data_IF_226260569777
#
_entry.id   IF_226260569777
#
_cell.length_a   1.000
_cell.length_b   1.000
_cell.length_c   1.000
_cell.angle_alpha   90.00
_cell.angle_beta   90.00
_cell.angle_gamma   90.00
#
_symmetry.space_group_name_H-M   'P 1'
#
loop_
_entity.id
_entity.type
_entity.pdbx_description
1 polymer ?
#
# COMPACT_ATOMS: atom_id res chain seq x y z
N UNK A 1 -18.53 29.00 -23.17
CA UNK A 1 -18.38 27.76 -22.79
C UNK A 1 -16.91 26.66 -23.08
N UNK A 2 -16.16 27.30 -23.76
CA UNK A 2 -14.92 26.85 -23.99
C UNK A 2 -13.49 27.17 -23.41
N UNK A 3 -13.59 27.96 -22.29
CA UNK A 3 -13.18 28.42 -21.15
C UNK A 3 -12.08 27.27 -20.09
N UNK A 4 -13.15 25.86 -19.85
CA UNK A 4 -12.68 25.49 -18.71
C UNK A 4 -12.57 23.41 -18.95
N UNK A 5 -12.44 23.92 -20.14
CA UNK A 5 -11.90 22.04 -21.09
C UNK A 5 -10.51 22.09 -21.09
N UNK A 6 -9.63 23.12 -20.84
CA UNK A 6 -7.95 23.28 -21.29
C UNK A 6 -7.18 23.78 -19.77
N UNK A 7 -7.81 23.55 -18.21
CA UNK A 7 -7.19 23.15 -17.12
C UNK A 7 -6.74 21.91 -17.19
N UNK A 8 -6.46 21.66 -18.52
CA UNK A 8 -5.53 20.22 -18.69
C UNK A 8 -4.95 19.23 -17.13
N UNK A 9 -5.25 18.04 -17.01
CA UNK A 9 -4.86 17.09 -16.59
C UNK A 9 -3.33 17.13 -15.98
N UNK A 10 -2.88 18.00 -16.30
CA UNK A 10 -1.04 17.82 -16.05
C UNK A 10 -0.52 18.72 -14.86
N UNK A 11 -1.92 19.81 -14.25
CA UNK A 11 -1.77 20.37 -13.25
C UNK A 11 -2.19 20.01 -12.22
N UNK A 12 -3.19 18.85 -11.77
CA UNK A 12 -3.79 18.13 -10.91
C UNK A 12 -2.74 17.33 -9.84
N UNK A 13 -1.62 16.74 -10.70
CA UNK A 13 -0.77 15.74 -10.16
C UNK A 13 0.01 16.18 -9.65
N UNK A 14 -0.01 18.01 -9.52
CA UNK A 14 1.49 18.33 -8.65
C UNK A 14 1.45 18.61 -7.40
N UNK A 15 -0.17 18.85 -6.97
CA UNK A 15 -0.87 18.89 -5.63
C UNK A 15 -1.22 17.89 -4.67
N UNK A 16 -1.26 16.47 -5.15
CA UNK A 16 -1.56 15.07 -4.54
C UNK A 16 0.18 15.01 -3.53
N UNK A 17 -0.39 14.68 -2.07
CA UNK A 17 1.09 13.91 -1.69
C UNK A 17 1.57 12.91 -1.77
N UNK A 18 2.43 12.57 -2.19
CA UNK A 18 3.32 11.45 -2.57
C UNK A 18 2.65 9.99 -1.65
N UNK A 19 1.86 8.79 -1.89
CA UNK A 19 1.65 7.72 -0.64
C UNK A 19 3.22 6.98 -0.59
N UNK A 20 3.24 7.17 0.78
CA UNK A 20 4.38 6.45 1.11
C UNK A 20 3.80 4.59 1.19
N UNK A 21 2.96 4.24 1.28
CA UNK A 21 2.14 2.73 1.44
C UNK A 21 2.57 2.20 0.02
N UNK A 22 2.13 3.11 -1.48
CA UNK A 22 2.84 2.65 -2.62
C UNK A 22 3.63 3.36 -3.42
N UNK A 23 4.36 3.85 -2.35
CA UNK A 23 6.02 3.78 -2.85
C UNK A 23 6.92 2.59 -2.24
N UNK A 24 6.23 2.02 -1.44
CA UNK A 24 6.72 0.90 -0.52
C UNK A 24 6.48 -0.15 -1.46
N UNK A 25 5.47 -0.38 -1.76
CA UNK A 25 5.07 -1.55 -2.80
C UNK A 25 5.84 -1.09 -4.12
N UNK A 26 6.08 0.09 -4.76
CA UNK A 26 7.07 -0.19 -6.19
C UNK A 26 8.45 -0.50 -5.69
N UNK A 27 9.04 0.09 -4.42
CA UNK A 27 9.73 -0.32 -4.08
C UNK A 27 10.22 -1.93 -3.64
N UNK A 28 9.04 -2.62 -3.64
CA UNK A 28 9.23 -4.32 -3.24
C UNK A 28 9.62 -5.04 -4.55
N UNK A 29 9.34 -4.34 -5.52
CA UNK A 29 9.85 -5.24 -6.93
C UNK A 29 11.05 -5.28 -6.80
N UNK A 30 11.44 -6.32 -7.20
CA UNK A 30 13.27 -6.86 -7.39
C UNK A 30 13.60 -6.67 -8.85
N UNK A 31 14.57 -5.96 -9.29
CA UNK A 31 15.41 -6.07 -10.44
C UNK A 31 15.10 -7.14 -11.64
N UNK A 32 14.80 -7.45 -12.48
CA UNK A 32 14.84 -8.93 -13.09
C UNK A 32 16.21 -9.64 -13.70
N UNK A 33 16.88 -8.94 -13.33
CA UNK A 33 18.78 -9.75 -13.70
C UNK A 33 19.59 -9.78 -12.28
N UNK A 34 18.64 -8.80 -11.01
CA UNK A 34 19.72 -8.51 -9.88
C UNK A 34 18.80 -8.70 -8.87
N UNK A 35 18.19 -9.40 -8.63
CA UNK A 35 17.37 -9.75 -7.32
C UNK A 35 17.53 -9.14 -5.79
N UNK A 36 18.65 -9.07 -5.81
CA UNK A 36 19.17 -8.23 -4.40
C UNK A 36 19.19 -6.96 -4.21
N UNK A 37 18.35 -6.31 -5.35
CA UNK A 37 18.31 -4.87 -5.59
C UNK A 37 16.72 -4.33 -5.80
N UNK A 38 15.88 -3.28 -5.75
CA UNK A 38 14.73 -2.84 -5.92
C UNK A 38 15.11 -2.70 -7.62
N UNK A 39 14.13 -2.87 -8.27
CA UNK A 39 13.85 -2.37 -9.71
C UNK A 39 13.90 -0.69 -9.74
N UNK A 40 12.68 0.13 -8.60
CA UNK A 40 12.90 1.35 -8.36
C UNK A 40 13.31 1.60 -7.29
N UNK A 41 14.79 1.57 -7.52
CA UNK A 41 15.71 2.71 -6.55
C UNK A 41 15.67 3.84 -5.65
N UNK A 42 14.85 4.87 -6.71
CA UNK A 42 14.65 6.05 -6.19
C UNK A 42 13.85 5.71 -5.05
N UNK A 43 12.44 4.71 -5.24
CA UNK A 43 11.64 4.72 -4.29
C UNK A 43 12.01 4.24 -3.05
N UNK A 44 12.97 3.10 -3.20
CA UNK A 44 13.41 2.77 -1.82
C UNK A 44 13.99 3.93 -1.04
N UNK A 45 14.97 4.64 -1.71
CA UNK A 45 15.77 5.92 -1.15
C UNK A 45 14.83 6.99 -0.63
N UNK A 46 13.41 7.07 -1.64
CA UNK A 46 12.83 7.95 -0.91
C UNK A 46 11.82 7.33 0.64
N UNK A 47 11.71 6.34 1.06
CA UNK A 47 11.30 5.76 2.14
C UNK A 47 12.78 6.03 2.74
N UNK A 48 13.27 5.93 3.03
CA UNK A 48 15.01 6.22 3.80
C UNK A 48 14.38 7.62 4.61
N UNK A 49 14.60 8.42 3.24
CA UNK A 49 14.95 9.88 3.40
C UNK A 49 13.22 11.16 3.99
N UNK A 50 12.04 10.11 3.91
CA UNK A 50 10.82 10.87 4.02
C UNK A 50 9.84 9.87 5.31
N UNK A 51 10.91 9.63 6.25
CA UNK A 51 9.97 9.24 7.55
C UNK A 51 10.01 10.36 8.36
N UNK A 52 9.02 10.73 9.37
CA UNK A 52 8.65 11.54 9.88
C UNK A 52 9.27 11.07 11.46
N UNK A 53 9.69 12.62 11.90
CA UNK A 53 10.46 12.59 13.21
C UNK A 53 9.98 11.52 14.20
N UNK A 54 8.73 11.55 14.30
CA UNK A 54 7.87 10.86 15.42
C UNK A 54 8.18 9.18 14.46
N UNK A 55 8.68 8.99 13.79
CA UNK A 55 8.86 7.37 13.11
C UNK A 55 7.91 6.72 12.54
N UNK A 56 6.33 7.55 12.13
CA UNK A 56 5.96 6.87 11.05
C UNK A 56 6.27 7.73 9.46
N UNK A 57 5.36 6.63 8.80
CA UNK A 57 4.97 6.77 7.27
C UNK A 57 3.81 6.94 7.23
N UNK A 58 2.77 8.30 6.55
CA UNK A 58 1.54 8.33 5.46
C UNK A 58 1.27 9.99 6.16
N UNK A 59 -0.12 10.05 5.71
CA UNK A 59 -0.06 11.33 5.92
C UNK A 59 -1.05 11.72 7.39
N UNK A 60 -0.66 13.33 7.89
CA UNK A 60 -0.96 13.68 8.88
C UNK A 60 -1.86 14.38 8.82
N UNK A 61 -2.87 15.22 9.92
CA UNK A 61 -3.65 16.33 9.70
C UNK A 61 -2.97 17.34 10.87
N UNK A 62 -2.48 17.96 10.91
CA UNK A 62 -1.55 19.26 11.22
C UNK A 62 -0.19 18.32 11.82
N UNK A 63 -0.27 17.77 13.54
CA UNK A 63 0.81 17.44 13.87
C UNK A 63 0.80 15.84 13.85
N UNK A 64 -0.86 15.53 13.86
CA UNK A 64 -1.43 14.26 14.26
C UNK A 64 -1.09 13.21 13.28
N UNK A 65 -0.96 12.08 12.87
CA UNK A 65 -0.60 10.63 11.97
C UNK A 65 -2.18 10.59 11.99
N UNK A 66 -2.76 10.69 10.48
CA UNK A 66 -3.78 9.86 10.10
C UNK A 66 -3.97 8.43 10.30
N UNK A 67 -5.08 7.65 10.21
CA UNK A 67 -4.97 5.93 10.49
C UNK A 67 -4.30 5.05 9.29
N UNK A 68 -4.12 6.15 8.45
CA UNK A 68 -3.07 6.01 7.06
C UNK A 68 -1.83 5.39 7.38
N UNK A 69 -1.37 6.04 8.55
CA UNK A 69 -0.18 5.88 8.89
C UNK A 69 0.41 4.59 9.51
N UNK A 70 -0.47 3.75 10.14
CA UNK A 70 -0.33 2.38 10.32
C UNK A 70 -0.08 1.52 9.16
N UNK A 71 -0.81 1.22 8.02
CA UNK A 71 -0.06 0.29 6.98
C UNK A 71 0.89 0.72 6.11
N UNK A 72 0.96 2.16 6.19
CA UNK A 72 1.55 2.52 5.44
C UNK A 72 3.58 2.32 6.17
N UNK A 73 3.36 2.78 7.56
CA UNK A 73 4.94 2.29 8.48
C UNK A 73 4.93 1.24 8.22
N UNK A 74 4.10 0.03 8.39
CA UNK A 74 4.44 -1.06 8.64
C UNK A 74 4.99 -1.64 6.98
N UNK A 75 4.27 -1.15 5.82
CA UNK A 75 4.25 -1.42 4.38
C UNK A 75 6.17 -1.02 4.00
N UNK A 76 6.17 0.09 4.75
CA UNK A 76 7.81 0.90 4.15
C UNK A 76 9.12 0.29 5.51
N UNK A 77 8.69 -0.54 6.64
CA UNK A 77 9.67 -1.45 7.18
C UNK A 77 9.57 -2.40 7.20
N UNK A 78 8.58 -3.21 5.96
CA UNK A 78 9.09 -4.34 5.46
C UNK A 78 9.66 -4.26 4.40
N UNK A 79 9.70 -2.94 3.39
CA UNK A 79 10.35 -3.13 1.94
C UNK A 79 11.87 -2.76 2.76
N UNK A 80 11.98 -2.16 3.91
CA UNK A 80 13.86 -1.59 4.49
C UNK A 80 14.26 -3.07 4.76
N UNK A 81 12.90 -3.72 5.09
CA UNK A 81 13.71 -4.85 5.81
C UNK A 81 13.98 -5.78 4.84
N UNK A 82 13.58 -6.29 3.83
CA UNK A 82 13.68 -6.97 2.56
C UNK A 82 15.11 -6.11 2.05
N UNK A 83 15.66 -4.99 1.83
CA UNK A 83 16.18 -5.15 1.33
C UNK A 83 17.12 -4.60 2.20
N UNK A 84 17.58 -4.72 3.05
CA UNK A 84 18.31 -4.54 4.77
C UNK A 84 19.32 -3.42 4.73
N UNK A 85 18.29 -2.25 4.24
CA UNK A 85 18.64 -0.99 4.15
C UNK A 85 17.23 0.16 5.78
N UNK A 86 17.71 1.26 6.22
CA UNK A 86 17.03 1.72 6.97
C UNK A 86 16.56 1.12 8.14
N UNK A 87 17.45 0.29 9.20
CA UNK A 87 17.61 -0.09 10.34
C UNK A 87 17.43 0.88 11.79
N UNK A 88 17.46 1.92 11.85
CA UNK A 88 17.39 2.80 12.06
C UNK A 88 15.90 3.25 12.17
N UNK A 89 15.68 3.57 10.91
CA UNK A 89 14.03 4.00 10.76
C UNK A 89 12.80 3.06 10.79
N UNK A 90 13.55 1.27 11.07
CA UNK A 90 12.36 0.33 11.60
C UNK A 90 12.34 0.35 12.92
N UNK A 91 13.55 0.68 13.67
CA UNK A 91 13.71 1.18 15.02
C UNK A 91 12.41 2.10 15.53
N UNK A 92 12.54 3.06 15.08
CA UNK A 92 11.82 4.36 15.04
C UNK A 92 10.09 3.85 14.87
N UNK A 93 10.10 3.41 13.62
CA UNK A 93 8.75 2.71 13.41
C UNK A 93 7.71 1.73 14.34
N UNK A 94 9.18 0.68 14.87
CA UNK A 94 8.30 0.05 15.91
C UNK A 94 8.01 1.14 17.10
N UNK A 95 8.79 2.30 17.37
CA UNK A 95 8.19 3.14 18.69
C UNK A 95 7.58 3.49 18.50
N UNK A 96 6.88 3.89 16.88
CA UNK A 96 5.59 4.79 16.78
C UNK A 96 4.47 3.74 16.91
N UNK A 97 4.67 2.48 16.43
CA UNK A 97 3.70 1.79 16.22
C UNK A 97 2.90 0.84 17.76
N UNK A 98 4.21 1.28 18.49
CA UNK A 98 3.84 0.29 20.08
C UNK A 98 3.21 1.90 20.38
N UNK A 99 3.63 3.30 20.29
CA UNK A 99 3.13 4.14 21.19
C UNK A 99 1.66 4.48 21.13
N UNK A 100 1.41 4.50 19.29
CA UNK A 100 0.42 5.30 19.35
C UNK A 100 -0.89 4.10 18.38
N UNK A 101 -0.26 2.96 18.19
CA UNK A 101 -1.42 2.17 17.71
C UNK A 101 -2.89 1.78 18.29
N UNK A 102 -2.83 1.26 19.38
CA UNK A 102 -3.99 1.00 20.35
C UNK A 102 -5.06 2.19 20.13
N UNK A 103 -4.35 3.51 20.61
CA UNK A 103 -4.97 5.01 20.58
C UNK A 103 -5.35 5.27 19.16
N UNK A 104 -5.11 5.10 18.27
CA UNK A 104 -6.03 5.59 16.43
C UNK A 104 -7.02 4.69 16.21
N UNK A 105 -6.61 2.98 16.73
CA UNK A 105 -7.54 1.83 16.25
C UNK A 105 -8.60 1.90 16.95
N UNK A 106 -8.52 2.54 18.58
CA UNK A 106 -10.24 2.21 19.21
C UNK A 106 -10.43 4.33 19.12
N UNK A 107 -9.92 5.24 18.67
CA UNK A 107 -10.63 6.55 18.53
C UNK A 107 -11.47 6.44 17.43
N UNK A 108 -10.96 5.24 15.90
CA UNK A 108 -11.35 5.14 14.72
C UNK A 108 -12.27 4.31 15.22
N UNK A 109 -12.44 3.21 16.15
CA UNK A 109 -13.43 2.01 15.84
C UNK A 109 -14.60 1.36 15.20
N UNK A 110 -15.11 2.77 14.86
CA UNK A 110 -16.52 2.74 14.45
C UNK A 110 -16.81 3.54 13.10
N UNK A 111 -15.50 4.06 12.63
CA UNK A 111 -15.23 4.95 11.51
C UNK A 111 -14.40 3.82 10.79
N UNK A 112 -13.61 3.33 10.62
CA UNK A 112 -12.30 2.79 9.76
C UNK A 112 -13.18 2.91 8.72
N UNK A 113 -12.42 3.23 7.76
CA UNK A 113 -12.93 3.10 5.88
C UNK A 113 -12.71 1.48 5.96
N UNK A 114 -13.44 1.05 4.68
CA UNK A 114 -13.42 0.01 4.11
C UNK A 114 -12.31 -0.64 3.85
N UNK A 115 -11.17 0.64 2.97
CA UNK A 115 -10.56 0.02 2.59
C UNK A 115 -8.95 -0.48 3.55
N UNK A 116 -9.72 0.59 4.80
CA UNK A 116 -8.45 0.39 6.03
C UNK A 116 -8.83 -1.26 6.63
N UNK A 117 -9.59 -1.50 6.98
CA UNK A 117 -10.56 -3.43 7.25
C UNK A 117 -9.65 -4.39 6.15
N UNK A 118 -9.25 -3.64 4.82
CA UNK A 118 -8.64 -4.76 4.20
C UNK A 118 -7.17 -4.95 4.28
N UNK A 119 -6.57 -3.13 3.93
CA UNK A 119 -5.21 -3.07 3.99
C UNK A 119 -4.65 -3.86 5.19
N UNK A 120 -4.98 -2.99 6.10
CA UNK A 120 -4.11 -3.09 7.82
C UNK A 120 -4.10 -4.69 8.38
N UNK A 121 -5.10 -5.45 8.37
CA UNK A 121 -4.20 -6.51 8.48
C UNK A 121 -3.23 -7.36 7.06
N UNK A 122 -3.81 -7.20 6.16
CA UNK A 122 -3.05 -7.64 5.29
C UNK A 122 -1.00 -7.05 5.45
N UNK A 123 -1.47 -5.65 5.56
CA UNK A 123 0.20 -6.04 6.02
C UNK A 123 0.83 -5.87 7.31
N UNK A 124 -0.16 -6.42 8.08
CA UNK A 124 0.61 -7.35 9.52
C UNK A 124 0.96 -9.01 9.01
N UNK A 125 0.15 -9.18 8.37
CA UNK A 125 0.23 -10.65 7.38
C UNK A 125 1.79 -10.71 6.46
N UNK A 126 1.76 -9.33 5.73
CA UNK A 126 2.87 -9.17 4.73
C UNK A 126 4.79 -8.51 5.62
N UNK A 127 4.35 -8.05 6.75
CA UNK A 127 5.23 -8.61 7.94
C UNK A 127 5.83 -9.47 8.34
N UNK A 128 4.78 -10.57 8.95
CA UNK A 128 4.96 -11.84 9.55
C UNK A 128 5.81 -12.80 8.58
N UNK A 129 5.25 -13.00 7.24
CA UNK A 129 5.86 -13.39 6.08
C UNK A 129 7.20 -12.80 5.80
N UNK A 130 7.50 -11.78 5.97
CA UNK A 130 8.65 -11.09 5.35
C UNK A 130 9.66 -11.59 6.49
N UNK A 131 9.36 -11.86 7.52
CA UNK A 131 10.62 -11.91 8.85
C UNK A 131 10.34 -11.20 9.71
N UNK A 132 9.37 -10.43 9.46
CA UNK A 132 9.76 -8.40 10.43
C UNK A 132 8.57 -8.91 11.76
N UNK A 133 9.30 -9.40 12.90
CA UNK A 133 8.23 -9.88 14.07
C UNK A 133 7.62 -9.25 14.67
N UNK A 134 6.59 -8.47 14.34
CA UNK A 134 5.51 -7.31 14.73
C UNK A 134 4.87 -7.65 16.22
N UNK A 135 5.45 -7.47 17.49
CA UNK A 135 5.19 -7.73 18.95
C UNK A 135 4.12 -7.03 19.17
N UNK A 136 3.51 -7.94 19.91
CA UNK A 136 2.07 -7.33 20.07
C UNK A 136 1.81 -7.80 21.73
N UNK A 137 0.84 -7.09 22.43
CA UNK A 137 0.30 -7.45 23.82
C UNK A 137 -1.20 -7.68 23.58
N UNK A 138 -1.60 -8.38 24.65
CA UNK A 138 -3.12 -8.92 24.45
C UNK A 138 -4.16 -7.71 24.10
N UNK A 139 -4.32 -6.26 24.24
CA UNK A 139 -4.92 -5.36 23.72
C UNK A 139 -5.25 -5.09 22.61
N UNK A 140 -3.90 -4.81 22.11
CA UNK A 140 -3.64 -4.65 20.80
C UNK A 140 -4.16 -6.44 19.62
N UNK A 141 -3.82 -7.62 20.13
CA UNK A 141 -4.24 -8.03 19.26
C UNK A 141 -5.68 -8.56 19.42
N UNK A 142 -6.19 -8.14 20.82
CA UNK A 142 -8.15 -8.24 20.16
C UNK A 142 -8.68 -7.13 19.36
N UNK A 143 -7.48 -5.96 19.49
CA UNK A 143 -8.55 -4.72 18.36
C UNK A 143 -7.95 -5.54 17.17
N UNK A 144 -6.73 -6.49 16.76
CA UNK A 144 -6.18 -6.63 15.10
C UNK A 144 -7.20 -7.57 14.73
N UNK A 145 -7.63 -8.68 15.41
CA UNK A 145 -8.35 -9.40 15.69
C UNK A 145 -10.10 -9.18 15.43
N UNK A 146 -10.41 -8.05 15.62
CA UNK A 146 -11.20 -7.34 15.07
C UNK A 146 -11.38 -6.92 14.03
N UNK A 147 -10.58 -6.21 13.42
CA UNK A 147 -10.55 -5.71 12.18
C UNK A 147 -10.02 -6.32 11.34
N UNK A 148 -9.40 -8.24 11.44
CA UNK A 148 -8.98 -8.70 10.50
C UNK A 148 -10.40 -10.06 10.66
N UNK A 149 -11.23 -9.88 11.56
CA UNK A 149 -13.02 -10.93 11.21
C UNK A 149 -13.65 -9.52 10.33
N UNK A 150 -13.39 -8.58 10.44
CA UNK A 150 -14.54 -7.45 9.31
C UNK A 150 -13.88 -7.69 8.32
N UNK A 151 -12.51 -8.01 7.99
CA UNK A 151 -11.53 -8.62 6.75
C UNK A 151 -12.45 -9.38 5.86
N UNK A 152 -12.28 -10.67 7.08
CA UNK A 152 -12.68 -11.50 6.36
C UNK A 152 -14.26 -11.72 6.11
N UNK A 153 -15.34 -10.96 6.36
CA UNK A 153 -16.40 -10.77 6.15
C UNK A 153 -16.74 -9.77 5.23
N UNK A 154 -16.08 -8.76 4.57
CA UNK A 154 -16.28 -8.42 3.49
C UNK A 154 -15.56 -9.10 2.66
N UNK A 155 -14.24 -10.50 2.56
CA UNK A 155 -13.98 -11.31 1.80
C UNK A 155 -14.90 -12.51 1.49
N UNK A 156 -15.41 -12.59 2.65
CA UNK A 156 -16.22 -14.03 1.99
C UNK A 156 -17.88 -13.26 1.57
N UNK A 157 -18.34 -12.28 2.02
CA UNK A 157 -19.22 -11.36 1.22
C UNK A 157 -18.78 -11.20 -0.34
N UNK A 158 -17.93 -10.91 -0.68
CA UNK A 158 -17.75 -10.41 -2.25
C UNK A 158 -17.08 -12.05 -2.66
N UNK A 159 -16.80 -12.94 -2.37
CA UNK A 159 -16.75 -14.07 -2.80
C UNK A 159 -18.21 -15.04 -3.12
N UNK A 160 -19.37 -14.77 -2.15
CA UNK A 160 -20.83 -14.92 -2.42
C UNK A 160 -21.27 -14.24 -3.43
N UNK A 161 -21.37 -13.18 -3.14
CA UNK A 161 -21.74 -12.27 -4.78
C UNK A 161 -20.42 -12.24 -6.07
N UNK A 162 -21.50 -13.25 -6.83
CA UNK A 162 -21.03 -13.88 -8.21
C UNK A 162 -19.77 -13.18 -8.61
N UNK A 163 -18.75 -13.75 -9.07
CA UNK A 163 -17.16 -13.83 -9.19
C UNK A 163 -17.19 -13.12 -9.93
N UNK A 164 -17.83 -12.13 -10.62
CA UNK A 164 -17.69 -10.71 -12.09
C UNK A 164 -18.53 -9.72 -11.71
N UNK A 165 -18.84 -9.56 -10.53
CA UNK A 165 -19.66 -8.26 -10.13
C UNK A 165 -19.25 -7.55 -8.81
N UNK A 166 -18.13 -8.36 -7.98
CA UNK A 166 -17.14 -7.77 -7.04
C UNK A 166 -15.95 -6.89 -7.71
N UNK A 167 -16.49 -6.33 -8.42
CA UNK A 167 -14.71 -5.25 -8.96
C UNK A 167 -13.92 -4.85 -7.32
N UNK A 168 -14.29 -4.36 -6.68
CA UNK A 168 -13.42 -3.43 -5.66
C UNK A 168 -12.30 -4.49 -4.79
N UNK A 169 -12.59 -5.93 -4.82
CA UNK A 169 -11.51 -6.53 -4.10
C UNK A 169 -10.08 -6.31 -5.05
N UNK A 170 -9.45 -6.59 -6.49
CA UNK A 170 -8.88 -6.09 -7.44
C UNK A 170 -8.36 -4.88 -7.58
N UNK A 171 -8.95 -4.26 -6.59
CA UNK A 171 -7.92 -2.66 -6.49
C UNK A 171 -7.36 -2.99 -5.06
N UNK A 172 -7.24 -3.73 -4.36
CA UNK A 172 -6.21 -3.94 -3.22
C UNK A 172 -5.33 -5.48 -2.67
N UNK A 173 -5.43 -5.73 -4.85
CA UNK A 173 -4.60 -7.26 -4.84
C UNK A 173 -3.05 -7.28 -4.29
N UNK A 174 -3.02 -6.35 -3.98
CA UNK A 174 -1.26 -6.57 -3.00
C UNK A 174 -1.84 -7.07 -1.66
N UNK A 175 -2.70 -6.81 -1.09
CA UNK A 175 -3.50 -7.66 -0.09
C UNK A 175 -3.45 -9.08 0.14
N UNK A 176 -3.32 -9.98 -0.98
CA UNK A 176 -3.62 -11.24 -1.36
C UNK A 176 -2.22 -12.23 -1.47
N UNK A 177 -1.29 -11.54 -0.91
CA UNK A 177 -0.37 -12.17 -1.05
C UNK A 177 -0.05 -13.35 0.23
N UNK A 178 -0.72 -13.49 1.17
CA UNK A 178 -0.40 -14.55 2.15
C UNK A 178 -1.31 -15.84 2.06
N UNK A 179 -1.39 -16.04 0.18
CA UNK A 179 -2.03 -17.17 0.01
C UNK A 179 -3.50 -17.49 0.30
N UNK A 180 -4.21 -17.08 0.99
CA UNK A 180 -5.96 -17.30 1.44
C UNK A 180 -6.52 -16.96 -0.31
N UNK A 181 -5.88 -16.13 -1.10
CA UNK A 181 -6.79 -15.43 -2.08
C UNK A 181 -5.92 -15.88 -3.36
N UNK A 182 -6.30 -16.67 -4.23
CA UNK A 182 -5.29 -16.83 -5.55
C UNK A 182 -6.19 -16.02 -6.52
N UNK A 183 -5.56 -14.98 -7.41
CA UNK A 183 -6.09 -14.01 -8.42
C UNK A 183 -5.35 -14.49 -9.33
N UNK A 184 -5.85 -15.69 -10.47
CA UNK A 184 -5.15 -15.65 -12.28
C UNK A 184 -4.58 -15.05 -12.75
N UNK A 185 -3.42 -15.25 -13.58
CA UNK A 185 -2.80 -14.17 -14.24
C UNK A 185 -3.93 -13.69 -15.52
N UNK A 186 -5.23 -14.20 -16.05
CA UNK A 186 -6.37 -13.94 -16.83
C UNK A 186 -7.18 -13.03 -16.38
N UNK A 187 -7.37 -13.10 -14.88
CA UNK A 187 -8.37 -12.41 -14.28
C UNK A 187 -7.48 -11.00 -14.18
N UNK A 188 -6.45 -10.80 -13.76
CA UNK A 188 -5.46 -9.46 -13.69
C UNK A 188 -5.58 -8.95 -14.86
N UNK A 189 -5.26 -9.62 -15.92
CA UNK A 189 -5.46 -8.81 -17.53
C UNK A 189 -6.64 -8.89 -18.27
N UNK A 190 -7.46 -9.17 -17.61
CA UNK A 190 -8.93 -8.66 -17.88
C UNK A 190 -9.55 -7.55 -17.48
N UNK A 191 -8.89 -7.22 -16.39
CA UNK A 191 -8.95 -6.10 -15.73
C UNK A 191 -7.81 -4.83 -15.52
N UNK A 192 -7.56 -4.92 -16.20
CA UNK A 192 -5.95 -3.71 -16.65
C UNK A 192 -6.47 -2.97 -17.50
N UNK A 193 -6.39 -1.37 -16.96
CA UNK A 193 -7.23 -0.23 -18.06
C UNK A 193 -5.74 -0.29 -18.82
N UNK A 194 -6.23 1.09 -20.06
CA UNK A 194 -5.40 1.19 -21.19
C UNK A 194 -4.10 2.14 -21.07
N UNK A 195 -4.00 2.60 -19.98
CA UNK A 195 -2.35 2.74 -19.32
C UNK A 195 -1.82 1.59 -18.61
N UNK A 196 -2.64 0.36 -18.24
CA UNK A 196 -1.83 -0.77 -17.82
C UNK A 196 -2.02 -0.39 -16.00
N UNK A 197 -2.15 -0.21 -15.83
CA UNK A 197 -3.22 -0.03 -14.20
C UNK A 197 -4.14 -0.79 -13.73
N UNK A 198 -4.28 -1.26 -12.64
CA UNK A 198 -5.18 -2.01 -12.10
C UNK A 198 -6.31 -0.94 -10.71
N UNK A 199 -6.77 -0.51 -11.55
CA UNK A 199 -7.94 0.23 -10.84
C UNK A 199 -6.92 1.85 -10.44
N UNK A 200 -6.40 2.09 -11.41
CA UNK A 200 -5.37 3.12 -11.12
C UNK A 200 -4.57 2.85 -9.81
N UNK A 201 -4.18 2.19 -9.07
CA UNK A 201 -3.53 1.85 -8.01
C UNK A 201 -2.52 1.12 -7.83
N UNK A 202 -1.12 2.43 -7.60
CA UNK A 202 -0.40 1.50 -7.64
C UNK A 202 0.16 0.20 -6.99
N UNK A 203 -0.09 0.46 -5.60
CA UNK A 203 0.00 -0.67 -5.32
C UNK A 203 -0.49 -2.49 -5.84
N UNK A 204 -2.00 -1.75 -6.46
CA UNK A 204 -1.99 -3.34 -6.73
C UNK A 204 -1.18 -3.63 -8.40
N UNK A 205 -1.10 -2.70 -8.52
CA UNK A 205 -0.08 -2.66 -10.19
C UNK A 205 0.94 -3.20 -9.88
N UNK A 206 1.39 -2.93 -8.82
CA UNK A 206 3.22 -3.29 -8.47
C UNK A 206 2.34 -5.00 -8.01
N UNK A 207 1.62 -5.28 -7.33
CA UNK A 207 1.49 -6.62 -7.18
C UNK A 207 1.48 -7.37 -8.22
N UNK A 208 0.37 -7.24 -9.28
CA UNK A 208 0.36 -7.39 -10.58
C UNK A 208 1.18 -7.77 -11.30
N UNK A 209 2.17 -6.57 -11.35
CA UNK A 209 3.58 -6.82 -12.05
C UNK A 209 4.76 -8.02 -11.38
N UNK A 210 4.62 -7.70 -9.97
CA UNK A 210 5.26 -9.41 -9.48
C UNK A 210 4.95 -10.31 -9.13
N UNK A 211 3.52 -10.83 -9.50
CA UNK A 211 2.69 -12.03 -9.79
C UNK A 211 2.80 -12.56 -11.17
N UNK A 212 2.57 -11.96 -12.00
CA UNK A 212 2.45 -12.08 -13.80
C UNK A 212 3.67 -11.09 -14.85
N UNK A 213 4.88 -10.48 -14.08
CA UNK A 213 5.70 -10.22 -15.03
C UNK A 213 5.53 -9.44 -16.47
N UNK A 214 3.57 -8.84 -15.88
CA UNK A 214 2.91 -8.17 -17.52
C UNK A 214 3.54 -6.89 -18.01
N UNK A 215 4.29 -6.52 -18.89
CA UNK A 215 4.57 -5.37 -19.18
C UNK A 215 3.86 -3.86 -18.91
N UNK A 216 2.56 -4.71 -19.11
CA UNK A 216 1.64 -3.10 -19.08
C UNK A 216 1.42 -2.77 -17.58
N UNK A 217 1.70 -3.47 -17.13
CA UNK A 217 1.79 -3.43 -15.55
C UNK A 217 3.27 -2.46 -15.17
N UNK A 218 4.16 -3.11 -16.04
CA UNK A 218 5.71 -2.26 -15.76
C UNK A 218 5.51 -0.97 -16.32
N UNK A 219 5.25 -0.64 -17.56
CA UNK A 219 5.36 0.70 -18.56
C UNK A 219 4.36 1.76 -17.57
N UNK A 220 3.04 1.27 -16.57
CA UNK A 220 2.27 2.21 -15.65
C UNK A 220 3.25 2.55 -14.96
N UNK A 221 4.00 1.74 -14.03
CA UNK A 221 4.62 1.86 -12.98
C UNK A 221 6.04 3.04 -13.07
N UNK A 222 6.31 2.72 -14.58
CA UNK A 222 7.39 3.35 -14.62
C UNK A 222 7.34 4.96 -15.15
N UNK A 223 6.00 4.93 -15.93
CA UNK A 223 5.46 6.09 -15.92
C UNK A 223 5.12 7.01 -14.78
N UNK A 224 4.93 6.38 -13.38
CA UNK A 224 5.01 6.91 -12.51
C UNK A 224 5.81 7.48 -11.46
N UNK A 225 7.08 6.64 -11.65
CA UNK A 225 8.11 6.92 -11.17
C UNK A 225 8.78 7.78 -12.23
N UNK A 226 8.80 7.98 -13.20
CA UNK A 226 9.12 9.30 -14.35
C UNK A 226 8.34 10.97 -13.91
N UNK A 227 7.24 10.52 -13.86
CA UNK A 227 6.70 11.86 -12.80
C UNK A 227 6.85 12.28 -11.77
N UNK A 228 7.31 11.48 -10.99
CA UNK A 228 8.03 11.83 -9.46
C UNK A 228 9.29 11.78 -9.45
N UNK A 229 10.10 13.10 -9.85
CA UNK A 229 11.60 12.92 -9.76
C UNK A 229 12.15 12.82 -8.25
N UNK A 230 11.67 13.07 -7.32
CA UNK A 230 12.12 12.87 -6.29
C UNK A 230 11.80 11.44 -5.40
N UNK A 231 11.11 9.96 -6.05
CA UNK A 231 11.28 9.07 -5.86
C UNK A 231 10.02 8.45 -5.01
N UNK A 232 9.13 9.43 -4.70
CA UNK A 232 8.08 9.19 -4.06
C UNK A 232 6.94 9.05 -4.51
N UNK A 233 5.97 7.87 -4.90
CA UNK A 233 5.24 7.74 -5.72
C UNK A 233 3.65 8.32 -5.18
N UNK A 234 3.18 9.02 -6.42
CA UNK A 234 1.39 9.76 -6.35
C UNK A 234 0.66 7.92 -5.61
N UNK A 235 -0.06 8.29 -4.60
CA UNK A 235 -1.18 7.29 -4.42
C UNK A 235 -2.75 7.57 -5.20
N UNK A 236 -3.49 6.51 -5.40
CA UNK A 236 -4.42 7.50 -5.05
C UNK A 236 -5.39 7.88 -4.08
N UNK A 237 -5.81 8.70 -4.05
CA UNK A 237 -6.94 8.78 -2.64
C UNK A 237 -7.95 7.60 -3.14
N UNK A 238 -8.42 6.61 -2.59
CA UNK A 238 -9.50 5.77 -2.51
C UNK A 238 -10.67 6.41 -2.43
N UNK A 239 -10.99 6.51 -3.79
CA UNK A 239 -12.62 7.30 -3.87
C UNK A 239 -13.67 6.57 -3.31
N UNK A 240 -13.98 7.45 -2.08
CA UNK A 240 -15.18 6.92 -1.21
C UNK A 240 -16.36 6.52 -2.25
#
# INVERSE_FOLDING_TARGET
EEMFSQIKSDNLQSFVSPSAYDTAWLAMIPHPTKHDTPLFKGCLEWLVNNQHDEGYWGESVGDLPTIDALPATIACMVVLHKWGLGAKNIEKGFKFLKANMVEMLHDQRHHLPRWFDIVFPATIELAESSGLQLMFFDNEMSLIAEISNRRNQILCMEEMVDKWQSLPLLAYLETFQSGKYYVDEETIRKHLSEDGSLFQSPSATAQAYISTGNQKCLKYLMSLVEKCPNGGCMGIIYAQ
#
